data_IF_477995763013
#
_entry.id   IF_477995763013
#
_cell.length_a   1.000
_cell.length_b   1.000
_cell.length_c   1.000
_cell.angle_alpha   90.00
_cell.angle_beta   90.00
_cell.angle_gamma   90.00
#
_symmetry.space_group_name_H-M   'P 1'
#
loop_
_entity.id
_entity.type
_entity.pdbx_description
1 polymer ?
#
# COMPACT_ATOMS: atom_id res chain seq x y z
N UNK A 1 45.20 -22.05 -31.71
CA UNK A 1 43.74 -21.35 -31.21
C UNK A 1 42.58 -22.11 -31.54
N UNK A 2 42.32 -22.64 -32.43
CA UNK A 2 40.66 -23.30 -32.11
C UNK A 2 40.63 -24.56 -31.21
N UNK A 3 41.66 -25.41 -30.68
CA UNK A 3 41.82 -26.32 -29.84
C UNK A 3 42.04 -26.23 -28.67
N UNK A 4 42.50 -24.52 -28.56
CA UNK A 4 42.76 -24.22 -27.38
C UNK A 4 40.85 -23.73 -26.56
N UNK A 5 40.53 -23.08 -27.76
CA UNK A 5 39.18 -22.26 -27.71
C UNK A 5 38.19 -23.47 -27.15
N UNK A 6 38.28 -24.72 -28.23
CA UNK A 6 37.41 -26.12 -27.92
C UNK A 6 37.53 -26.46 -26.12
N UNK A 7 38.50 -26.52 -25.93
CA UNK A 7 39.20 -26.95 -24.55
C UNK A 7 38.06 -26.14 -23.38
N UNK A 8 39.01 -24.57 -23.41
CA UNK A 8 38.18 -24.00 -22.70
C UNK A 8 36.65 -23.98 -22.42
N UNK A 9 35.78 -23.97 -24.14
CA UNK A 9 34.50 -24.19 -24.15
C UNK A 9 33.95 -25.57 -23.52
N UNK A 10 34.71 -26.62 -23.72
CA UNK A 10 34.73 -27.61 -22.28
C UNK A 10 34.58 -27.93 -21.28
N UNK A 11 35.57 -27.19 -20.87
CA UNK A 11 35.54 -26.66 -19.62
C UNK A 11 34.49 -26.01 -18.98
N UNK A 12 34.17 -24.60 -19.14
CA UNK A 12 33.37 -23.97 -18.58
C UNK A 12 31.86 -24.60 -19.01
N UNK A 13 31.15 -25.76 -20.06
CA UNK A 13 30.37 -26.03 -20.07
C UNK A 13 30.40 -27.36 -18.93
N UNK A 14 31.42 -28.19 -18.74
CA UNK A 14 31.36 -29.17 -17.55
C UNK A 14 31.32 -28.67 -15.88
N UNK A 15 31.84 -27.75 -16.00
CA UNK A 15 31.86 -26.45 -14.83
C UNK A 15 30.58 -26.19 -14.85
N UNK A 16 29.65 -25.53 -15.56
CA UNK A 16 28.16 -25.27 -15.53
C UNK A 16 27.42 -26.48 -15.09
N UNK A 17 27.70 -27.61 -15.90
CA UNK A 17 26.80 -29.12 -15.70
C UNK A 17 26.99 -29.18 -14.13
N UNK A 18 28.02 -29.20 -13.92
CA UNK A 18 28.52 -29.86 -12.41
C UNK A 18 27.89 -28.70 -11.24
N UNK A 19 28.09 -27.25 -11.91
CA UNK A 19 27.39 -26.53 -10.67
C UNK A 19 25.75 -26.54 -11.17
N UNK A 20 25.00 -27.17 -12.19
CA UNK A 20 24.04 -27.55 -11.94
C UNK A 20 23.79 -28.93 -11.27
N UNK A 21 24.14 -29.81 -11.16
CA UNK A 21 24.00 -30.45 -10.53
C UNK A 21 23.86 -31.22 -9.29
N UNK A 22 25.22 -29.99 -8.95
CA UNK A 22 25.21 -29.77 -7.59
C UNK A 22 23.40 -28.94 -6.96
N UNK A 23 23.13 -28.41 -7.65
CA UNK A 23 22.03 -27.84 -7.30
C UNK A 23 20.69 -28.91 -7.37
N UNK A 24 20.68 -30.13 -7.90
CA UNK A 24 19.74 -30.74 -8.37
C UNK A 24 20.21 -31.89 -7.29
N UNK A 25 20.79 -32.08 -6.49
CA UNK A 25 21.52 -32.92 -5.07
C UNK A 25 19.78 -32.57 -4.49
N UNK A 26 19.08 -33.68 -3.70
CA UNK A 26 18.06 -33.53 -2.85
C UNK A 26 17.66 -32.65 -1.84
N UNK A 27 18.88 -32.73 -1.04
CA UNK A 27 18.75 -31.29 0.52
C UNK A 27 19.15 -29.93 -0.40
N UNK A 28 19.37 -29.88 -1.87
CA UNK A 28 19.59 -28.53 -2.35
C UNK A 28 18.29 -28.06 -3.09
N UNK A 29 17.37 -28.99 -3.43
CA UNK A 29 15.86 -29.14 -3.86
C UNK A 29 15.25 -27.83 -3.52
N UNK A 30 14.45 -27.41 -3.38
CA UNK A 30 13.27 -27.10 -3.26
C UNK A 30 12.16 -27.58 -2.92
N UNK A 31 11.87 -27.44 -1.29
CA UNK A 31 10.88 -28.43 -0.81
C UNK A 31 9.70 -29.22 -1.56
N UNK A 32 9.08 -29.93 -1.43
CA UNK A 32 8.05 -30.02 -2.22
C UNK A 32 6.68 -29.41 -1.77
N UNK A 33 5.46 -29.79 -2.72
CA UNK A 33 4.57 -28.81 -2.52
C UNK A 33 3.82 -29.25 -0.81
N UNK A 34 3.53 -30.53 -0.88
CA UNK A 34 3.01 -31.04 0.63
C UNK A 34 4.06 -30.80 1.66
N UNK A 35 5.00 -30.59 1.54
CA UNK A 35 6.32 -30.82 2.80
C UNK A 35 5.95 -29.29 3.02
N UNK A 36 6.00 -28.51 2.30
CA UNK A 36 6.07 -26.78 2.80
C UNK A 36 4.36 -26.33 3.15
N UNK A 37 3.32 -26.78 2.63
CA UNK A 37 1.81 -27.26 3.17
C UNK A 37 1.54 -27.35 5.03
N UNK A 38 2.36 -29.32 4.65
CA UNK A 38 2.83 -29.42 6.03
C UNK A 38 3.52 -28.69 7.29
N UNK A 39 4.46 -28.05 6.97
CA UNK A 39 5.31 -27.08 7.49
C UNK A 39 4.29 -25.65 7.97
N UNK A 40 3.44 -25.64 6.97
CA UNK A 40 2.53 -24.31 7.05
C UNK A 40 1.78 -24.59 8.12
N UNK A 41 0.96 -25.80 8.18
CA UNK A 41 -0.20 -25.68 8.80
C UNK A 41 0.84 -26.06 10.55
N UNK A 42 1.77 -26.73 10.42
CA UNK A 42 2.72 -26.70 11.63
C UNK A 42 2.96 -25.45 12.45
N UNK A 43 3.53 -24.67 11.48
CA UNK A 43 3.58 -23.48 11.71
C UNK A 43 2.53 -22.30 12.37
N UNK A 44 1.56 -22.30 11.37
CA UNK A 44 -0.10 -21.54 12.09
C UNK A 44 -0.48 -22.22 13.44
N UNK A 45 -0.29 -23.67 13.29
CA UNK A 45 -0.58 -24.10 15.04
C UNK A 45 0.72 -23.43 15.95
N UNK A 46 1.62 -23.80 15.80
CA UNK A 46 2.74 -22.90 16.44
C UNK A 46 2.51 -21.09 17.17
N UNK A 47 2.54 -20.40 15.84
CA UNK A 47 2.14 -19.16 15.63
C UNK A 47 1.44 -18.57 15.81
N UNK A 48 0.30 -19.74 15.86
CA UNK A 48 -1.12 -19.19 16.33
C UNK A 48 -1.27 -17.45 16.44
N UNK A 49 -1.56 -17.11 15.11
CA UNK A 49 -1.97 -15.71 14.57
C UNK A 49 -3.32 -15.36 14.91
N UNK A 50 -3.91 -14.34 15.44
CA UNK A 50 -4.76 -13.48 16.91
C UNK A 50 -5.26 -12.69 15.45
N UNK A 51 -4.23 -11.62 14.72
CA UNK A 51 -4.60 -10.93 13.66
C UNK A 51 -4.30 -10.75 12.38
N UNK A 52 -4.96 -10.53 11.14
CA UNK A 52 -4.02 -10.98 10.01
C UNK A 52 -4.68 -9.30 9.37
N UNK A 53 -3.61 -9.08 8.47
CA UNK A 53 -3.96 -8.35 6.92
C UNK A 53 -4.21 -9.09 5.94
N UNK A 54 -4.46 -9.01 5.27
CA UNK A 54 -4.85 -9.37 3.94
C UNK A 54 -4.76 -8.81 3.30
N UNK A 55 -4.03 -8.47 2.36
CA UNK A 55 -4.07 -8.19 0.73
C UNK A 55 -3.62 -8.84 -0.41
N UNK A 56 -4.61 -8.06 -1.81
CA UNK A 56 -4.20 -8.20 -3.01
C UNK A 56 -4.43 -7.07 -3.67
N UNK A 57 -3.74 -6.77 -4.80
CA UNK A 57 -3.20 -5.63 -5.76
C UNK A 57 -2.51 -6.02 -6.64
N UNK A 58 -2.05 -4.73 -7.33
CA UNK A 58 -0.83 -4.63 -8.09
C UNK A 58 0.17 -4.10 -7.41
N UNK A 59 1.29 -3.85 -8.25
CA UNK A 59 2.51 -3.54 -7.64
C UNK A 59 2.78 -1.88 -7.00
N UNK A 60 2.12 -1.53 -7.83
CA UNK A 60 1.59 0.37 -7.33
C UNK A 60 0.80 0.95 -6.61
N UNK A 61 -0.15 -0.25 -5.94
CA UNK A 61 -0.66 -0.33 -4.48
C UNK A 61 -0.16 -0.57 -3.44
N UNK A 62 1.23 -1.88 -3.53
CA UNK A 62 1.65 -2.10 -2.10
C UNK A 62 1.47 -0.88 -0.84
N UNK A 63 1.36 0.58 -1.20
CA UNK A 63 1.70 1.11 0.10
C UNK A 63 -0.17 1.47 0.87
N UNK A 64 -0.99 0.63 -0.04
CA UNK A 64 -2.09 0.43 0.86
C UNK A 64 -2.03 -0.37 2.18
N UNK A 65 -1.44 -1.20 1.89
CA UNK A 65 -1.08 -2.44 3.06
C UNK A 65 0.12 -1.91 3.95
N UNK A 66 1.61 -1.02 3.32
CA UNK A 66 2.02 -0.71 4.24
C UNK A 66 1.75 0.32 5.07
N UNK A 67 0.69 1.08 4.95
CA UNK A 67 0.36 1.71 5.83
C UNK A 67 0.25 1.49 7.12
N UNK A 68 -0.54 0.18 7.36
CA UNK A 68 -0.88 -0.42 8.28
C UNK A 68 0.12 -1.69 8.73
N UNK A 69 1.59 -1.26 9.01
CA UNK A 69 2.17 -1.90 9.19
C UNK A 69 2.77 -1.87 10.69
N UNK A 70 2.55 -0.61 10.85
CA UNK A 70 3.38 -0.16 11.95
C UNK A 70 2.01 -0.12 13.32
N UNK A 71 1.13 0.29 12.83
CA UNK A 71 -0.43 -0.21 13.60
C UNK A 71 -0.55 -1.91 14.02
N UNK A 72 -0.15 -2.46 13.14
CA UNK A 72 -0.28 -3.77 13.27
C UNK A 72 0.98 -4.67 14.08
N UNK A 73 1.90 -3.89 13.65
CA UNK A 73 3.26 -4.37 14.55
C UNK A 73 3.28 -3.67 16.37
N UNK A 74 2.14 -2.42 16.39
CA UNK A 74 1.68 -2.60 18.35
C UNK A 74 0.69 -2.97 18.65
N UNK A 75 0.58 -4.62 18.13
CA UNK A 75 -1.14 -4.58 18.29
C UNK A 75 -0.33 -5.49 19.72
N UNK A 76 -1.37 -6.06 20.62
CA UNK A 76 -1.19 -7.22 21.63
C UNK A 76 -1.43 -8.38 20.90
N UNK A 77 -0.63 -8.85 20.10
CA UNK A 77 -1.03 -10.28 19.32
C UNK A 77 0.13 -10.41 18.51
N UNK A 78 -0.60 -11.84 17.51
CA UNK A 78 0.43 -12.33 17.02
C UNK A 78 -0.03 -12.18 15.22
N UNK A 79 0.44 -10.79 15.14
CA UNK A 79 0.09 -10.22 13.49
C UNK A 79 0.81 -11.24 12.35
N UNK A 80 -0.47 -11.50 11.48
CA UNK A 80 0.08 -11.86 10.36
C UNK A 80 -0.18 -10.97 8.92
N UNK A 81 0.93 -11.09 7.61
CA UNK A 81 0.21 -10.81 6.76
C UNK A 81 0.34 -11.36 5.75
N UNK A 82 -0.92 -11.16 5.48
CA UNK A 82 -1.42 -12.46 4.04
C UNK A 82 -1.42 -11.84 2.41
N UNK A 83 -0.42 -12.50 1.44
CA UNK A 83 -0.41 -11.76 0.56
C UNK A 83 -1.13 -12.71 -1.06
N UNK A 84 -1.56 -12.21 -1.52
CA UNK A 84 -1.74 -13.49 -2.60
C UNK A 84 -1.09 -13.36 -3.97
N UNK A 85 -0.34 -12.16 -4.18
CA UNK A 85 0.64 -12.34 -5.44
C UNK A 85 1.89 -12.14 -4.94
N UNK A 86 3.36 -12.92 -5.72
CA UNK A 86 4.51 -13.46 -5.35
C UNK A 86 4.84 -12.05 -5.18
N UNK A 87 5.04 -11.22 -6.11
CA UNK A 87 5.31 -9.82 -6.66
C UNK A 87 5.49 -8.88 -5.39
N UNK A 88 4.30 -9.17 -4.85
CA UNK A 88 3.74 -7.86 -3.33
C UNK A 88 5.00 -8.62 -2.32
N UNK A 89 5.58 -9.62 -2.12
CA UNK A 89 6.15 -9.78 -1.20
C UNK A 89 7.44 -8.60 -1.12
N UNK A 90 8.39 -8.62 -2.21
CA UNK A 90 9.21 -7.40 -2.61
C UNK A 90 8.56 -6.11 -2.32
N UNK A 91 7.67 -5.74 -1.79
CA UNK A 91 7.01 -4.49 -1.90
C UNK A 91 6.20 -3.93 -0.76
N UNK A 92 6.20 -5.01 0.38
CA UNK A 92 6.10 -4.55 1.81
C UNK A 92 7.16 -4.64 2.44
N UNK A 93 7.53 -3.08 3.06
CA UNK A 93 8.18 -2.84 3.80
C UNK A 93 8.69 -3.35 4.80
N UNK A 94 9.86 -3.48 5.25
CA UNK A 94 10.59 -4.34 6.42
C UNK A 94 9.71 -3.82 8.03
N UNK A 95 9.42 -4.96 8.13
CA UNK A 95 8.70 -5.10 9.62
C UNK A 95 9.21 -6.67 9.97
N UNK A 96 8.67 -6.87 11.35
CA UNK A 96 9.14 -7.86 12.04
C UNK A 96 7.66 -9.43 12.25
N UNK A 97 6.81 -8.02 11.32
CA UNK A 97 5.12 -9.39 11.21
C UNK A 97 5.71 -10.51 10.20
N UNK A 98 5.09 -11.79 10.62
CA UNK A 98 5.04 -12.80 9.63
C UNK A 98 4.75 -12.08 8.39
N UNK A 99 5.27 -12.60 7.18
CA UNK A 99 4.86 -12.39 5.54
C UNK A 99 4.23 -14.00 5.12
N UNK A 100 3.28 -14.27 5.08
CA UNK A 100 2.92 -15.48 4.27
C UNK A 100 2.27 -14.96 2.39
N UNK A 101 2.85 -16.06 1.36
CA UNK A 101 1.63 -15.60 0.01
C UNK A 101 1.29 -16.81 -0.27
N UNK A 102 0.11 -16.80 -0.33
CA UNK A 102 -1.12 -17.77 -0.93
C UNK A 102 -1.61 -17.43 -1.55
N UNK A 103 -0.65 -17.75 -3.06
CA UNK A 103 -1.30 -17.66 -4.24
C UNK A 103 -2.97 -18.16 -4.86
N UNK A 104 -2.59 -19.81 -4.79
CA UNK A 104 -3.84 -20.77 -4.58
C UNK A 104 -4.51 -20.33 -3.68
N UNK A 105 -6.11 -21.01 -4.05
CA UNK A 105 -7.34 -20.13 -2.87
C UNK A 105 -7.62 -21.78 -1.99
N UNK A 106 -7.12 -22.76 -2.40
CA UNK A 106 -6.92 -23.82 -1.94
C UNK A 106 -6.02 -23.93 -0.59
N UNK A 107 -4.70 -23.30 -0.59
CA UNK A 107 -3.68 -23.05 0.10
C UNK A 107 -4.80 -21.95 1.04
N UNK A 108 -5.40 -20.61 0.17
CA UNK A 108 -5.78 -19.77 1.36
C UNK A 108 -6.81 -20.33 2.52
N UNK A 109 -7.22 -21.60 2.10
CA UNK A 109 -8.18 -21.73 2.99
C UNK A 109 -7.98 -22.67 4.12
N UNK A 110 -6.81 -22.97 4.28
CA UNK A 110 -6.04 -23.37 5.46
C UNK A 110 -5.81 -22.67 6.62
N UNK A 111 -5.89 -21.27 5.96
CA UNK A 111 -6.24 -20.18 7.49
C UNK A 111 -7.23 -20.20 8.12
N UNK A 112 -8.78 -21.06 7.60
CA UNK A 112 -9.80 -21.52 8.27
C UNK A 112 -9.27 -21.96 9.86
N UNK A 113 -8.58 -23.26 9.64
CA UNK A 113 -8.03 -24.16 10.83
C UNK A 113 -6.66 -22.99 11.62
N UNK A 114 -6.80 -21.71 11.22
CA UNK A 114 -6.07 -21.13 12.26
C UNK A 114 -6.70 -20.80 13.31
N UNK A 115 -5.96 -19.61 14.55
CA UNK A 115 -6.18 -18.98 15.30
C UNK A 115 -6.39 -17.58 15.26
N UNK A 116 -6.83 -17.34 14.14
CA UNK A 116 -7.23 -15.89 13.18
C UNK A 116 -8.54 -15.57 13.60
N UNK A 117 -8.54 -14.34 14.68
CA UNK A 117 -9.97 -13.88 15.07
C UNK A 117 -10.49 -12.61 13.93
N UNK A 118 -9.74 -12.07 13.00
CA UNK A 118 -9.86 -10.78 12.36
C UNK A 118 -8.33 -10.90 11.48
N UNK A 119 -9.59 -11.01 9.77
CA UNK A 119 -8.40 -10.36 8.99
C UNK A 119 -8.51 -9.15 8.67
N UNK A 120 -7.67 -7.61 8.27
CA UNK A 120 -7.86 -6.46 7.98
C UNK A 120 -7.60 -6.68 6.36
N UNK A 121 -8.63 -5.57 5.78
CA UNK A 121 -9.11 -5.30 4.50
C UNK A 121 -8.18 -3.97 3.87
N UNK A 122 -7.18 -3.40 3.91
CA UNK A 122 -6.82 -2.23 3.32
C UNK A 122 -7.60 -2.10 1.92
N UNK A 123 -8.04 -2.68 1.45
CA UNK A 123 -8.43 -2.92 -0.15
C UNK A 123 -9.68 -3.68 -0.74
N UNK A 124 -10.45 -3.17 -1.38
CA UNK A 124 -11.33 -4.27 -2.12
C UNK A 124 -10.69 -4.86 -3.47
N UNK A 125 -9.52 -5.60 -3.80
CA UNK A 125 -9.64 -6.32 -5.06
C UNK A 125 -10.18 -7.75 -5.19
N UNK A 126 -10.92 -8.12 -6.15
CA UNK A 126 -11.39 -8.63 -6.87
C UNK A 126 -11.21 -10.75 -6.36
N UNK A 127 -9.83 -10.35 -6.17
CA UNK A 127 -9.60 -12.04 -5.57
C UNK A 127 -9.84 -11.81 -3.31
N UNK A 128 -10.69 -10.72 -3.14
CA UNK A 128 -10.89 -10.55 -1.97
C UNK A 128 -12.21 -12.12 -1.18
N UNK A 129 -13.02 -11.77 -2.27
CA UNK A 129 -14.12 -12.39 -2.24
C UNK A 129 -13.31 -13.80 -2.32
N UNK A 130 -12.29 -14.04 -2.33
CA UNK A 130 -11.99 -15.54 -1.83
C UNK A 130 -11.84 -16.24 -0.58
N UNK A 131 -11.44 -14.58 0.25
CA UNK A 131 -10.90 -15.30 1.29
C UNK A 131 -12.38 -14.98 2.69
N UNK A 132 -13.15 -14.08 2.20
CA UNK A 132 -14.12 -14.18 2.54
C UNK A 132 -15.07 -14.56 3.42
N UNK A 133 -15.37 -15.75 2.45
CA UNK A 133 -15.71 -17.36 2.79
C UNK A 133 -15.21 -18.10 4.27
N UNK A 134 -14.13 -17.53 4.66
CA UNK A 134 -13.89 -18.03 5.59
C UNK A 134 -14.40 -17.70 7.18
N UNK A 135 -15.68 -18.66 7.69
CA UNK A 135 -16.58 -17.94 8.69
C UNK A 135 -16.05 -18.64 10.02
N UNK A 136 -14.39 -18.71 10.17
CA UNK A 136 -13.58 -18.89 11.80
C UNK A 136 -13.30 -17.32 12.10
N UNK A 137 -13.33 -16.45 10.96
CA UNK A 137 -12.67 -15.25 10.87
C UNK A 137 -13.22 -14.21 10.70
N UNK A 138 -13.04 -13.06 11.41
CA UNK A 138 -14.44 -11.44 11.78
C UNK A 138 -13.19 -11.11 10.00
N UNK A 139 -14.06 -10.73 9.25
CA UNK A 139 -13.62 -9.60 8.15
C UNK A 139 -14.01 -8.04 8.27
N UNK A 140 -12.94 -7.64 8.61
CA UNK A 140 -12.82 -6.17 8.49
C UNK A 140 -12.37 -5.05 8.04
N UNK A 141 -13.24 -4.09 7.09
CA UNK A 141 -12.82 -3.57 6.08
C UNK A 141 -11.60 -2.30 6.64
N UNK A 142 -10.78 -1.88 6.32
CA UNK A 142 -9.92 -0.61 6.88
C UNK A 142 -9.96 0.90 5.93
N UNK A 143 -9.85 -0.19 4.89
CA UNK A 143 -9.31 1.40 3.42
C UNK A 143 -7.61 1.46 3.55
N UNK A 144 -7.55 2.12 3.17
CA UNK A 144 -6.00 2.81 2.94
C UNK A 144 -6.18 4.12 3.27
N UNK A 145 -6.98 4.96 3.15
CA UNK A 145 -7.66 6.37 3.52
C UNK A 145 -8.85 6.91 3.05
N UNK A 146 -9.48 7.47 3.69
CA UNK A 146 -10.58 8.28 3.77
C UNK A 146 -10.49 9.20 2.82
N UNK A 147 -11.75 9.28 1.83
CA UNK A 147 -12.17 10.62 1.09
C UNK A 147 -13.11 11.20 0.36
N UNK A 148 -13.71 12.01 0.07
CA UNK A 148 -15.04 12.47 -0.19
C UNK A 148 -15.82 11.53 -1.66
N UNK A 149 -14.80 11.06 -2.55
CA UNK A 149 -14.55 10.02 -3.27
C UNK A 149 -15.88 8.98 -3.08
N UNK A 150 -17.14 8.74 -4.20
CA UNK A 150 -17.45 7.97 -3.77
C UNK A 150 -17.04 6.36 -4.07
N UNK A 151 -15.86 6.09 -4.75
CA UNK A 151 -14.74 4.68 -4.00
C UNK A 151 -14.95 4.63 -2.44
N UNK A 152 -15.39 5.67 -1.60
CA UNK A 152 -15.02 5.70 -0.26
C UNK A 152 -16.04 4.74 0.56
N UNK A 153 -17.16 4.81 0.01
CA UNK A 153 -18.57 4.61 0.39
C UNK A 153 -19.20 3.23 -0.86
N UNK A 154 -17.82 2.49 -1.02
CA UNK A 154 -18.20 1.66 -2.21
C UNK A 154 -18.95 0.51 -1.75
N UNK A 155 -20.11 -0.10 -2.62
CA UNK A 155 -20.97 -1.26 -2.20
C UNK A 155 -20.46 -2.76 -2.20
N UNK A 156 -19.58 -2.48 -2.74
CA UNK A 156 -18.45 -4.06 -1.58
C UNK A 156 -18.24 -4.06 -0.56
N UNK A 157 -18.37 -2.90 0.35
CA UNK A 157 -18.34 -2.97 1.75
C UNK A 157 -19.01 -3.68 2.51
N UNK A 158 -20.27 -3.74 1.65
CA UNK A 158 -21.36 -4.84 2.77
C UNK A 158 -20.64 -6.37 2.55
N UNK A 159 -19.44 -6.79 1.44
CA UNK A 159 -19.14 -8.27 2.00
C UNK A 159 -18.20 -8.35 3.46
N UNK A 160 -18.19 -7.68 3.93
CA UNK A 160 -17.26 -7.39 5.05
C UNK A 160 -18.16 -7.96 6.62
N UNK A 161 -17.85 -7.94 7.23
CA UNK A 161 -18.32 -8.19 8.95
C UNK A 161 -18.43 -6.82 9.45
N UNK A 162 -17.55 -6.07 9.30
CA UNK A 162 -17.33 -4.99 9.62
C UNK A 162 -16.51 -3.67 8.68
N UNK A 163 -16.97 -2.67 8.99
CA UNK A 163 -16.38 -1.09 8.30
C UNK A 163 -15.69 -0.82 9.33
N UNK A 164 -14.71 -0.41 9.42
CA UNK A 164 -13.67 0.25 10.41
C UNK A 164 -13.19 1.59 9.56
N UNK A 165 -13.74 2.84 10.23
CA UNK A 165 -13.53 3.75 9.88
C UNK A 165 -12.78 4.84 10.53
N UNK A 166 -12.40 6.00 10.18
CA UNK A 166 -11.64 6.89 10.77
C UNK A 166 -12.58 7.69 11.95
N UNK A 167 -13.33 8.06 11.66
CA UNK A 167 -14.82 8.92 12.77
C UNK A 167 -16.39 9.29 12.05
N UNK A 168 -16.38 9.94 12.72
CA UNK A 168 -17.98 10.29 12.17
C UNK A 168 -18.16 10.96 11.09
N UNK A 169 -17.12 11.50 10.42
CA UNK A 169 -17.94 11.95 9.08
C UNK A 169 -17.69 10.66 8.08
N UNK A 170 -17.04 9.48 8.46
CA UNK A 170 -16.55 8.24 7.40
C UNK A 170 -17.72 7.78 7.40
N UNK A 171 -18.33 7.50 8.80
CA UNK A 171 -19.72 6.90 9.15
C UNK A 171 -20.91 7.48 8.24
N UNK A 172 -20.91 9.02 8.67
CA UNK A 172 -22.19 9.54 7.95
C UNK A 172 -22.03 9.28 6.30
N UNK A 173 -20.64 9.31 5.98
CA UNK A 173 -21.05 9.16 3.84
C UNK A 173 -21.42 7.67 4.12
N UNK A 174 -21.32 6.81 5.17
CA UNK A 174 -21.93 5.29 4.45
C UNK A 174 -23.49 5.49 4.55
N UNK A 175 -24.12 6.36 5.71
CA UNK A 175 -25.23 6.77 5.92
C UNK A 175 -25.91 7.62 4.82
N UNK A 176 -25.21 8.18 4.67
CA UNK A 176 -25.82 9.15 3.28
C UNK A 176 -25.96 8.67 2.09
N UNK A 177 -24.58 7.81 1.26
CA UNK A 177 -24.54 6.73 0.30
C UNK A 177 -25.41 5.76 0.18
N UNK A 178 -26.74 5.25 0.99
CA UNK A 178 -27.38 4.40 1.22
C UNK A 178 -27.08 2.96 0.23
N UNK A 179 -25.41 2.48 0.27
CA UNK A 179 -25.05 0.99 -0.29
C UNK A 179 -25.13 0.57 0.74
N UNK A 180 -26.13 -0.22 1.53
CA UNK A 180 -26.50 -1.33 2.13
C UNK A 180 -25.71 -1.74 3.22
N UNK A 181 -24.93 -0.67 3.52
CA UNK A 181 -24.33 -1.07 4.85
C UNK A 181 -24.44 -1.08 5.92
N UNK A 182 -24.85 -1.18 7.17
CA UNK A 182 -25.66 -0.65 7.92
C UNK A 182 -24.34 -0.17 9.34
N UNK A 183 -25.27 0.93 9.84
CA UNK A 183 -24.30 1.78 11.11
C UNK A 183 -23.90 0.80 12.07
N UNK A 184 -24.88 -0.15 11.88
CA UNK A 184 -23.85 -1.30 13.58
C UNK A 184 -23.10 -1.61 13.29
N UNK A 185 -22.49 -2.06 11.55
CA UNK A 185 -21.48 -2.81 11.49
C UNK A 185 -20.27 -1.49 11.33
N UNK A 186 -20.70 -0.37 11.39
CA UNK A 186 -19.82 0.41 11.00
C UNK A 186 -18.88 0.86 12.00
N UNK A 187 -17.56 0.69 12.45
CA UNK A 187 -16.88 1.25 13.73
C UNK A 187 -15.78 1.71 13.56
N UNK A 188 -15.81 3.25 14.82
CA UNK A 188 -15.27 3.85 14.12
C UNK A 188 -13.78 3.71 15.38
N UNK A 189 -12.40 3.56 14.27
CA UNK A 189 -11.18 3.80 14.83
C UNK A 189 -10.40 4.43 14.83
N UNK A 190 -10.50 5.74 13.80
CA UNK A 190 -9.88 6.75 14.11
C UNK A 190 -8.63 6.26 13.34
N UNK A 191 -7.55 6.82 13.26
CA UNK A 191 -6.47 6.96 11.89
C UNK A 191 -4.85 6.20 12.92
N UNK A 192 -5.01 5.10 13.62
CA UNK A 192 -3.56 4.70 13.82
C UNK A 192 -2.49 4.82 13.16
N UNK A 193 -2.52 4.57 11.97
CA UNK A 193 -1.51 5.00 10.59
C UNK A 193 -0.42 6.35 11.18
N UNK A 194 -1.67 7.72 11.86
CA UNK A 194 -1.57 8.63 12.01
C UNK A 194 -1.60 8.92 13.04
N UNK A 195 -0.73 8.11 14.34
CA UNK A 195 -0.59 8.24 15.88
C UNK A 195 0.50 9.25 16.52
N UNK A 196 1.41 8.74 15.20
CA UNK A 196 3.37 9.41 15.82
C UNK A 196 2.61 11.16 15.29
N UNK A 197 1.86 11.21 14.37
CA UNK A 197 1.16 12.86 13.84
C UNK A 197 1.18 13.45 14.94
N UNK A 198 1.55 14.41 15.51
CA UNK A 198 1.25 15.53 16.47
C UNK A 198 0.40 17.04 15.88
N UNK A 199 -0.25 17.37 17.09
CA UNK A 199 -0.92 18.27 15.82
C UNK A 199 -0.30 19.60 16.06
N UNK A 200 -0.61 20.51 15.35
CA UNK A 200 0.22 21.43 15.66
C UNK A 200 -0.75 22.62 15.74
N UNK A 201 -0.40 23.92 16.38
CA UNK A 201 -1.40 24.81 15.93
C UNK A 201 -0.37 26.11 15.81
N UNK A 202 -0.57 27.33 15.23
CA UNK A 202 -0.44 28.75 15.20
C UNK A 202 0.93 28.96 14.09
N UNK A 203 0.84 29.99 13.86
CA UNK A 203 1.74 30.69 12.52
C UNK A 203 3.20 29.68 12.54
N UNK A 204 4.10 29.27 11.44
CA UNK A 204 5.30 29.22 11.74
C UNK A 204 6.26 29.58 12.74
N UNK A 205 7.01 29.14 13.18
CA UNK A 205 8.44 30.17 13.65
C UNK A 205 8.89 31.22 13.18
N UNK A 206 9.00 32.47 14.21
CA UNK A 206 9.49 33.82 13.23
C UNK A 206 10.71 33.38 12.78
N UNK A 207 10.40 34.25 11.13
CA UNK A 207 11.82 33.73 10.38
C UNK A 207 11.93 32.24 9.75
N UNK A 208 10.94 31.33 9.97
CA UNK A 208 10.73 30.39 8.82
C UNK A 208 9.67 30.72 7.97
N UNK A 209 9.68 29.71 6.46
CA UNK A 209 8.70 29.33 5.76
C UNK A 209 7.24 29.19 6.17
N UNK A 210 6.47 29.68 5.76
CA UNK A 210 4.86 29.07 5.94
C UNK A 210 5.11 27.47 4.19
N UNK A 211 5.45 26.48 4.96
CA UNK A 211 5.16 24.82 4.00
C UNK A 211 3.98 25.00 3.90
N UNK A 212 3.61 25.16 2.52
CA UNK A 212 2.19 24.79 1.91
C UNK A 212 2.71 23.17 1.47
N UNK A 213 1.61 22.34 1.31
CA UNK A 213 1.72 21.06 1.16
C UNK A 213 0.39 21.14 -0.08
N UNK A 214 0.77 20.63 -1.55
CA UNK A 214 -0.10 20.85 -2.53
C UNK A 214 -0.17 19.20 -2.43
N UNK A 215 -0.89 18.59 -2.32
CA UNK A 215 -1.26 17.36 -2.36
C UNK A 215 -3.00 17.31 -3.30
N UNK A 216 -2.63 17.22 -4.52
CA UNK A 216 -3.82 16.79 -5.38
C UNK A 216 -4.35 15.60 -5.49
N UNK A 217 -5.90 14.79 -5.42
CA UNK A 217 -6.37 13.72 -5.89
C UNK A 217 -6.24 12.84 -7.38
N UNK A 218 -6.58 11.62 -7.72
CA UNK A 218 -6.21 11.19 -8.99
C UNK A 218 -7.33 11.54 -9.97
N UNK A 219 -7.61 11.94 -11.06
CA UNK A 219 -8.66 12.05 -12.34
C UNK A 219 -9.87 11.14 -11.44
N UNK A 220 -9.40 10.14 -11.33
CA UNK A 220 -10.32 8.76 -11.14
C UNK A 220 -10.61 8.65 -12.47
N UNK A 221 -11.42 7.03 -12.85
CA UNK A 221 -11.94 6.95 -14.15
C UNK A 221 -13.66 7.21 -14.50
N UNK A 222 -14.35 8.00 -13.73
CA UNK A 222 -15.65 7.88 -14.01
C UNK A 222 -15.79 9.62 -14.87
N UNK A 223 -14.65 10.21 -15.04
CA UNK A 223 -14.55 11.50 -15.62
C UNK A 223 -14.94 12.54 -15.05
N UNK A 224 -15.30 12.75 -13.97
CA UNK A 224 -15.78 13.87 -12.85
C UNK A 224 -14.32 14.66 -12.57
N UNK A 225 -14.85 16.29 -13.21
CA UNK A 225 -14.02 17.10 -13.30
C UNK A 225 -13.45 17.38 -11.61
N UNK A 226 -14.47 16.90 -10.66
CA UNK A 226 -14.19 17.13 -9.13
C UNK A 226 -13.07 16.36 -8.09
N UNK A 227 -13.04 15.22 -9.18
CA UNK A 227 -11.60 14.36 -8.97
C UNK A 227 -10.24 15.06 -8.48
N UNK A 228 -10.13 16.04 -9.52
CA UNK A 228 -8.99 16.23 -9.15
C UNK A 228 -8.44 18.37 -9.63
N UNK A 229 -7.85 18.75 -8.82
CA UNK A 229 -7.55 19.96 -8.93
C UNK A 229 -6.73 20.39 -9.89
N UNK A 230 -5.88 19.70 -10.70
CA UNK A 230 -4.78 19.50 -10.83
C UNK A 230 -4.88 20.12 -12.82
N UNK A 231 -6.12 19.93 -13.03
CA UNK A 231 -6.03 20.58 -14.32
C UNK A 231 -7.22 21.98 -14.55
N UNK A 232 -7.90 21.80 -13.34
CA UNK A 232 -8.68 23.02 -13.65
C UNK A 232 -7.59 24.60 -12.71
N UNK A 233 -7.34 24.07 -11.45
CA UNK A 233 -6.45 25.08 -10.84
C UNK A 233 -5.27 24.67 -10.38
N UNK A 234 -4.19 23.63 -10.58
CA UNK A 234 -3.35 23.38 -10.35
C UNK A 234 -2.10 24.37 -10.76
N UNK A 235 -1.78 24.25 -11.73
CA UNK A 235 -0.65 25.67 -12.49
C UNK A 235 -0.84 27.26 -11.64
N UNK A 236 -2.08 27.46 -11.53
CA UNK A 236 -2.66 28.67 -11.06
C UNK A 236 -2.10 28.50 -9.58
N UNK A 237 -2.83 28.07 -8.52
CA UNK A 237 -2.31 27.93 -7.26
C UNK A 237 -0.92 27.52 -7.20
N UNK A 238 0.21 27.14 -8.40
CA UNK A 238 1.25 26.52 -7.83
C UNK A 238 2.18 27.78 -7.90
N UNK A 239 2.09 28.49 -9.06
CA UNK A 239 2.53 30.15 -9.79
C UNK A 239 1.97 30.81 -8.67
N UNK A 240 1.23 30.93 -8.09
CA UNK A 240 0.75 31.88 -6.91
C UNK A 240 1.54 31.89 -5.58
N UNK A 241 1.80 30.49 -5.20
CA UNK A 241 2.39 29.74 -4.53
C UNK A 241 4.19 30.31 -4.57
N UNK A 242 4.25 29.59 -5.20
CA UNK A 242 5.77 30.18 -5.89
C UNK A 242 6.26 31.82 -6.10
N UNK A 243 5.56 32.56 -6.22
CA UNK A 243 5.93 34.00 -6.08
C UNK A 243 5.77 34.69 -5.05
N UNK A 244 5.45 34.14 -3.96
CA UNK A 244 5.63 34.48 -2.64
C UNK A 244 7.21 33.85 -2.01
N UNK A 245 8.17 34.48 -1.50
CA UNK A 245 9.29 34.59 -1.22
C UNK A 245 9.50 33.58 0.13
N UNK A 246 8.43 34.03 1.26
CA UNK A 246 8.16 33.50 2.40
C UNK A 246 7.60 31.98 2.52
N UNK A 247 6.91 31.64 0.84
CA UNK A 247 6.48 30.08 1.56
C UNK A 247 7.31 28.82 0.71
N UNK A 248 7.55 28.04 1.25
CA UNK A 248 8.11 26.88 0.58
C UNK A 248 6.19 25.62 0.18
N UNK A 249 6.72 25.81 -1.00
CA UNK A 249 5.81 24.43 -1.46
C UNK A 249 6.38 23.44 -1.48
N UNK A 250 5.82 22.04 -0.96
CA UNK A 250 5.69 20.80 -1.41
C UNK A 250 4.78 20.61 -2.01
N UNK A 251 4.96 20.23 -3.63
CA UNK A 251 4.07 19.48 -4.75
C UNK A 251 3.84 17.76 -4.62
N UNK A 252 3.00 16.88 -3.74
CA UNK A 252 2.58 15.59 -3.93
C UNK A 252 1.36 15.05 -4.64
N UNK A 253 1.62 14.77 -5.92
CA UNK A 253 0.82 14.64 -6.80
C UNK A 253 0.51 12.98 -6.43
N UNK A 254 -1.06 12.30 -6.83
CA UNK A 254 -1.25 11.25 -6.69
C UNK A 254 -0.33 10.40 -7.55
N UNK A 255 0.18 9.08 -7.56
CA UNK A 255 1.02 8.43 -8.37
C UNK A 255 0.40 7.85 -9.62
N UNK A 256 -1.54 8.17 -9.61
CA UNK A 256 -1.34 7.70 -10.82
C UNK A 256 -2.04 9.13 -11.82
N UNK A 257 -1.82 10.29 -11.14
CA UNK A 257 -2.02 11.47 -11.67
C UNK A 257 -1.59 11.36 -13.59
N UNK A 258 -2.46 11.49 -14.05
CA UNK A 258 -2.17 10.95 -15.64
C UNK A 258 -2.51 9.99 -16.03
N UNK A 259 -2.73 8.94 -15.95
CA UNK A 259 -2.78 7.81 -16.22
C UNK A 259 -4.66 7.62 -16.57
N UNK A 260 -5.55 8.29 -16.99
CA UNK A 260 -6.83 8.66 -17.60
C UNK A 260 -6.82 9.68 -18.33
N UNK A 261 -6.70 10.97 -18.00
CA UNK A 261 -6.46 11.61 -18.44
C UNK A 261 -5.33 12.81 -18.95
N UNK A 262 -5.09 12.96 -20.04
CA UNK A 262 -3.84 13.75 -20.63
C UNK A 262 -3.62 15.18 -20.29
N UNK A 263 -4.84 15.05 -20.46
CA UNK A 263 -4.82 16.65 -19.68
C UNK A 263 -4.06 16.88 -18.17
N UNK A 264 -4.72 15.93 -17.37
CA UNK A 264 -3.83 16.07 -15.77
C UNK A 264 -2.66 15.62 -15.71
N UNK A 265 -2.15 14.95 -16.89
CA UNK A 265 -0.73 14.57 -17.21
C UNK A 265 0.13 15.64 -17.69
N UNK A 266 -0.79 16.16 -18.80
CA UNK A 266 0.30 17.62 -19.13
C UNK A 266 0.21 18.55 -17.99
N UNK A 267 -0.47 18.95 -16.89
CA UNK A 267 -0.43 20.15 -16.00
C UNK A 267 -0.02 19.40 -14.80
N UNK A 268 0.18 18.44 -14.47
CA UNK A 268 1.02 17.62 -13.64
C UNK A 268 2.96 18.03 -14.16
N UNK A 269 2.92 17.66 -15.61
CA UNK A 269 4.44 17.82 -16.04
C UNK A 269 4.76 19.24 -15.69
N UNK A 270 3.48 20.44 -16.52
CA UNK A 270 3.65 21.92 -16.44
C UNK A 270 4.55 22.48 -14.26
N UNK A 271 3.52 21.92 -13.54
CA UNK A 271 3.51 22.11 -12.21
C UNK A 271 4.64 21.48 -11.47
N UNK A 272 5.28 20.36 -12.07
CA UNK A 272 6.88 19.43 -11.59
C UNK A 272 8.18 20.60 -12.37
N UNK A 273 7.75 21.30 -13.68
CA UNK A 273 8.90 22.35 -14.01
C UNK A 273 8.72 23.33 -13.40
N UNK A 274 7.65 24.05 -12.99
CA UNK A 274 7.76 25.07 -12.16
C UNK A 274 8.58 25.17 -10.96
N UNK A 275 8.04 24.14 -9.92
CA UNK A 275 8.75 23.49 -8.94
C UNK A 275 10.10 23.67 -9.03
N UNK A 276 10.45 22.69 -10.08
CA UNK A 276 12.72 22.82 -10.63
C UNK A 276 12.43 24.22 -10.57
N UNK A 277 12.07 24.98 -11.53
CA UNK A 277 12.56 26.16 -11.97
C UNK A 277 12.75 27.40 -10.89
N UNK A 278 11.62 27.25 -9.53
CA UNK A 278 11.58 27.85 -8.77
C UNK A 278 12.69 27.55 -7.79
N UNK A 279 13.32 26.09 -7.96
CA UNK A 279 14.19 25.35 -6.58
C UNK A 279 15.72 25.57 -7.54
N UNK A 280 15.55 26.11 -8.51
CA UNK A 280 16.84 26.55 -9.64
C UNK A 280 17.04 28.03 -8.93
N UNK A 281 16.24 28.96 -8.50
CA UNK A 281 16.37 30.31 -8.47
C UNK A 281 16.87 30.45 -7.13
N UNK A 282 15.96 29.85 -6.03
CA UNK A 282 16.33 29.47 -4.27
C UNK A 282 17.50 29.21 -4.37
N UNK A 283 19.07 30.03 -4.07
CA UNK A 283 20.13 30.29 -3.24
C UNK A 283 19.64 29.48 -1.53
N UNK A 284 20.35 28.51 -0.90
CA UNK A 284 20.24 28.88 0.38
C UNK A 284 20.83 27.56 0.91
N UNK A 285 21.12 27.28 2.04
CA UNK A 285 21.32 26.49 2.53
C UNK A 285 20.06 25.71 2.44
N UNK A 286 19.99 23.91 2.17
CA UNK A 286 19.13 22.66 2.30
C UNK A 286 18.77 22.51 3.65
N UNK A 287 17.62 22.08 3.94
CA UNK A 287 17.12 22.37 5.66
C UNK A 287 17.55 20.99 5.81
N UNK A 288 18.01 21.02 7.17
CA UNK A 288 19.14 20.18 7.96
C UNK A 288 17.90 18.35 7.49
N UNK A 289 18.36 17.49 7.38
CA UNK A 289 17.69 16.36 7.21
C UNK A 289 16.89 15.45 8.32
N UNK A 290 17.39 15.90 8.89
CA UNK A 290 16.85 15.64 10.34
C UNK A 290 15.45 16.12 11.30
N UNK A 291 15.12 17.17 10.52
CA UNK A 291 13.97 17.47 11.09
C UNK A 291 12.37 16.71 9.94
N UNK A 292 12.63 15.82 10.08
CA UNK A 292 11.54 15.26 8.79
C UNK A 292 11.07 13.54 9.80
#
# INVERSE_FOLDING_TARGET
YGMAGLALSLGAALTGLGALLLRLLPGRRPAGEQEVLDWFDAWLARYRPTVGLYFSGGASSAYQANMWLEPLARLDGRPVIVLRERHMVQRIAATDIPVVCLPKVSTLMRLEHSTLRVLLHPSNSGKTSQVLRIPTIKHAFVNHGESDKLSSCNPYAKAYDEVWVAGPAARERYALAEVGVEDKDVVEIGRPQLDAVRPYAGPPAPGAFTTVLYAPTWEGWDGNPGNTSVVEAGENLVRALLADPGVRLLYKPHPLTGSVDPRARAADLRIRELVRAANRQRGGPRPDVSAA
#
